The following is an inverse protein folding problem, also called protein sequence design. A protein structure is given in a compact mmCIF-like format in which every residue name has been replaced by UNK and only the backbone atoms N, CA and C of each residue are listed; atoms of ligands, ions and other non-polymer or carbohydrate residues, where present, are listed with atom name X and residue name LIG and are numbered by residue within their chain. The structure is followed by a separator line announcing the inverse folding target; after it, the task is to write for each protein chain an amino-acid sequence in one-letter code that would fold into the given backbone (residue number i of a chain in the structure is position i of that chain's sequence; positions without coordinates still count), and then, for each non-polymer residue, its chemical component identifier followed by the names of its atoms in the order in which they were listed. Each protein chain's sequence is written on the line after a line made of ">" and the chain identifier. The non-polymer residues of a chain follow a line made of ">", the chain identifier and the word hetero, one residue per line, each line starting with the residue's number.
data_IF_201234641615
#
_entry.id   IF_201234641615
#
_cell.length_a   1.000
_cell.length_b   1.000
_cell.length_c   1.000
_cell.angle_alpha   90.00
_cell.angle_beta   90.00
_cell.angle_gamma   90.00
#
_symmetry.space_group_name_H-M   'P 1'
#
loop_
_entity.id
_entity.type
_entity.pdbx_description
1 polymer ?
#
# COMPACT_ATOMS: atom_id res chain seq x y z
N UNK A 1 -6.13 -6.98 -33.85
CA UNK A 1 -6.11 -8.75 -32.04
C UNK A 1 -4.67 -8.56 -31.61
N UNK A 2 -4.09 -8.33 -30.97
CA UNK A 2 -3.16 -8.12 -29.94
C UNK A 2 -3.99 -9.28 -28.78
N UNK A 3 -3.55 -10.44 -28.54
CA UNK A 3 -3.94 -11.00 -27.57
C UNK A 3 -2.80 -10.63 -26.66
N UNK A 4 -3.71 -10.97 -25.25
CA UNK A 4 -2.73 -10.41 -24.13
C UNK A 4 -1.74 -10.99 -23.97
N UNK A 5 -0.84 -10.18 -23.33
CA UNK A 5 0.51 -10.56 -23.16
C UNK A 5 0.59 -12.01 -22.42
N UNK A 6 0.90 -13.12 -22.79
CA UNK A 6 0.76 -14.15 -21.78
C UNK A 6 1.99 -14.73 -20.62
N UNK A 7 2.54 -13.12 -20.26
CA UNK A 7 3.77 -13.45 -19.21
C UNK A 7 3.89 -11.89 -18.60
N UNK A 8 5.11 -12.42 -17.15
CA UNK A 8 4.93 -11.19 -17.08
C UNK A 8 6.51 -10.44 -17.65
N UNK A 9 6.83 -9.76 -18.12
CA UNK A 9 8.59 -9.07 -18.49
C UNK A 9 9.03 -8.20 -17.35
N UNK A 10 10.38 -8.24 -16.80
CA UNK A 10 10.86 -7.12 -16.35
C UNK A 10 11.40 -5.92 -17.18
N UNK A 11 10.77 -5.28 -16.77
CA UNK A 11 10.80 -3.88 -17.81
C UNK A 11 11.83 -3.00 -16.53
N UNK A 12 13.06 -2.42 -17.03
CA UNK A 12 14.25 -1.84 -16.68
C UNK A 12 13.90 -0.48 -15.98
N UNK A 13 12.87 -0.08 -16.27
CA UNK A 13 12.39 1.26 -15.60
C UNK A 13 11.60 1.48 -14.71
N UNK A 14 10.64 -0.09 -14.56
CA UNK A 14 9.66 -0.36 -14.08
C UNK A 14 10.13 -1.56 -13.01
N UNK A 15 10.73 -1.97 -13.64
CA UNK A 15 10.60 -3.57 -12.92
C UNK A 15 9.63 -4.33 -12.84
N UNK A 16 9.02 -3.90 -14.23
CA UNK A 16 8.26 -5.04 -13.95
C UNK A 16 8.14 -6.30 -14.58
N UNK A 17 7.50 -7.55 -13.84
CA UNK A 17 7.72 -8.71 -13.80
C UNK A 17 6.67 -9.26 -15.03
N UNK A 18 7.09 -9.84 -15.96
CA UNK A 18 6.05 -10.89 -16.72
C UNK A 18 5.67 -12.14 -15.85
N UNK A 19 4.63 -12.77 -15.45
CA UNK A 19 4.68 -13.75 -14.88
C UNK A 19 4.08 -14.63 -16.22
N UNK A 20 4.13 -15.62 -17.00
CA UNK A 20 3.56 -16.54 -17.91
C UNK A 20 2.48 -17.43 -17.03
N UNK A 21 0.91 -16.69 -17.21
CA UNK A 21 0.15 -17.18 -16.77
C UNK A 21 -0.30 -18.51 -16.97
N UNK A 22 -0.38 -18.89 -18.35
CA UNK A 22 -0.13 -20.15 -18.49
C UNK A 22 0.28 -21.30 -18.71
N UNK A 23 1.72 -21.07 -18.61
CA UNK A 23 2.36 -22.24 -18.15
C UNK A 23 2.90 -22.47 -16.82
N UNK A 24 2.37 -21.57 -15.65
CA UNK A 24 3.28 -21.00 -14.56
C UNK A 24 1.25 -21.32 -13.61
N UNK A 25 0.06 -21.35 -13.76
CA UNK A 25 -0.50 -21.17 -13.15
C UNK A 25 -2.15 -21.98 -13.91
N UNK A 26 -2.25 -23.29 -13.64
CA UNK A 26 -3.39 -23.73 -14.34
C UNK A 26 -5.01 -23.48 -13.74
N UNK A 27 -5.28 -22.83 -14.20
CA UNK A 27 -6.79 -22.48 -13.72
C UNK A 27 -7.91 -23.00 -15.16
N UNK A 28 -8.65 -23.76 -14.18
CA UNK A 28 -9.94 -24.34 -15.44
C UNK A 28 -11.27 -24.49 -14.91
N UNK A 29 -12.37 -24.03 -15.59
CA UNK A 29 -13.77 -24.16 -15.11
C UNK A 29 -13.42 -25.64 -15.53
N UNK A 30 -14.06 -27.01 -14.73
CA UNK A 30 -14.46 -28.38 -15.41
C UNK A 30 -15.90 -28.24 -15.41
N UNK A 31 -16.69 -27.31 -15.09
CA UNK A 31 -18.55 -27.08 -15.50
C UNK A 31 -18.68 -25.54 -14.76
N UNK A 32 -20.15 -25.07 -14.83
CA UNK A 32 -20.31 -24.26 -14.24
C UNK A 32 -20.34 -23.69 -12.45
N UNK A 33 -20.03 -24.41 -12.02
CA UNK A 33 -19.96 -24.44 -10.69
C UNK A 33 -18.49 -25.07 -9.88
N UNK A 34 -17.83 -25.30 -10.97
CA UNK A 34 -16.39 -26.08 -10.14
C UNK A 34 -15.34 -25.54 -11.24
N UNK A 35 -14.84 -24.84 -10.10
CA UNK A 35 -13.06 -23.80 -10.60
C UNK A 35 -12.35 -24.75 -10.21
N UNK A 36 -11.20 -25.38 -11.00
CA UNK A 36 -9.82 -25.78 -10.57
C UNK A 36 -8.72 -25.06 -10.70
N UNK A 37 -7.93 -24.82 -9.67
CA UNK A 37 -6.71 -23.97 -9.61
C UNK A 37 -5.82 -25.48 -9.39
N UNK A 38 -4.55 -25.39 -9.64
CA UNK A 38 -3.32 -26.11 -9.75
C UNK A 38 -2.38 -25.28 -10.01
N UNK A 39 -1.45 -25.71 -8.20
CA UNK A 39 -0.05 -24.67 -8.09
C UNK A 39 0.94 -25.86 -8.24
N UNK A 40 2.30 -25.01 -9.05
CA UNK A 40 3.33 -25.62 -9.15
C UNK A 40 3.84 -26.06 -7.93
N UNK A 41 3.58 -25.62 -6.87
CA UNK A 41 4.46 -26.17 -5.52
C UNK A 41 2.98 -26.01 -4.43
N UNK A 42 3.10 -26.23 -3.65
CA UNK A 42 2.12 -26.74 -1.83
C UNK A 42 2.38 -25.83 -1.41
N UNK A 43 1.61 -24.37 -1.32
CA UNK A 43 1.54 -23.23 -0.96
C UNK A 43 0.41 -23.29 0.37
N UNK A 44 0.82 -23.62 1.20
CA UNK A 44 -0.47 -23.83 2.20
C UNK A 44 -0.85 -22.39 2.72
N UNK A 45 -0.80 -21.28 2.58
CA UNK A 45 -1.34 -19.54 2.00
C UNK A 45 -2.00 -19.67 1.45
N UNK A 46 -2.54 -20.41 0.78
CA UNK A 46 -3.05 -20.27 -0.64
C UNK A 46 -4.63 -19.44 -0.54
N UNK A 47 -4.92 -20.01 0.29
CA UNK A 47 -6.18 -19.88 0.59
C UNK A 47 -6.62 -18.23 1.14
N UNK A 48 -6.08 -17.93 1.68
CA UNK A 48 -5.54 -16.44 2.49
C UNK A 48 -5.07 -15.64 1.15
N UNK A 49 -4.47 -15.72 -0.11
CA UNK A 49 -4.14 -15.00 -1.04
C UNK A 49 -5.49 -14.92 -1.84
N UNK A 50 -6.58 -15.56 -1.77
CA UNK A 50 -7.65 -15.98 -2.44
C UNK A 50 -8.44 -14.41 -2.09
N UNK A 51 -7.78 -14.17 -1.06
CA UNK A 51 -8.76 -12.59 -0.37
C UNK A 51 -8.13 -11.35 -1.12
N UNK A 52 -7.08 -11.38 -1.32
CA UNK A 52 -6.25 -10.58 -2.18
C UNK A 52 -7.06 -10.19 -3.49
N UNK A 53 -7.72 -8.60 -3.68
CA UNK A 53 -8.14 -8.12 -4.54
C UNK A 53 -8.08 -8.29 -5.89
N UNK A 54 -6.69 -8.22 -6.00
CA UNK A 54 -6.46 -9.37 -7.71
C UNK A 54 -6.58 -10.74 -8.20
N UNK A 55 -7.63 -11.01 -7.01
CA UNK A 55 -8.23 -12.39 -7.22
C UNK A 55 -9.36 -12.67 -7.20
N UNK A 56 -10.03 -11.32 -6.87
CA UNK A 56 -11.69 -11.23 -6.73
C UNK A 56 -12.00 -11.73 -8.20
N UNK A 57 -13.45 -11.92 -8.58
CA UNK A 57 -14.10 -12.77 -9.35
C UNK A 57 -14.63 -11.29 -10.06
N UNK A 58 -14.34 -11.54 -11.36
CA UNK A 58 -14.84 -9.83 -11.76
C UNK A 58 -16.18 -10.82 -13.36
N UNK A 59 -17.18 -9.62 -13.45
CA UNK A 59 -18.79 -10.20 -14.62
C UNK A 59 -17.16 -10.50 -15.36
N UNK A 60 -17.65 -11.19 -15.95
CA UNK A 60 -17.04 -11.54 -17.51
C UNK A 60 -17.98 -10.66 -18.70
N UNK A 61 -19.55 -11.18 -19.12
CA UNK A 61 -19.80 -10.08 -20.02
C UNK A 61 -20.06 -8.91 -19.83
N UNK A 62 -19.82 -7.85 -18.55
CA UNK A 62 -19.26 -6.62 -18.36
C UNK A 62 -18.46 -6.33 -18.96
N UNK A 63 -16.60 -6.76 -18.27
CA UNK A 63 -15.94 -6.60 -18.94
C UNK A 63 -15.57 -7.01 -20.09
N UNK A 64 -15.70 -7.44 -20.77
CA UNK A 64 -15.97 -8.08 -22.36
C UNK A 64 -17.22 -6.82 -23.07
N UNK A 65 -18.47 -6.25 -22.48
CA UNK A 65 -19.02 -5.31 -23.32
C UNK A 65 -18.46 -4.16 -22.94
N UNK A 66 -17.63 -3.68 -21.96
CA UNK A 66 -17.61 -2.37 -21.40
C UNK A 66 -15.88 -1.44 -21.85
N UNK A 67 -14.96 -3.15 -21.64
CA UNK A 67 -13.27 -2.84 -21.99
C UNK A 67 -12.90 -2.32 -20.48
N UNK A 68 -11.69 -2.12 -20.24
CA UNK A 68 -11.01 -0.97 -19.47
C UNK A 68 -10.33 -0.17 -19.94
N UNK A 69 -11.11 1.11 -19.10
CA UNK A 69 -11.46 0.91 -17.62
C UNK A 69 -13.14 1.39 -17.77
N UNK A 70 -13.80 0.88 -18.48
CA UNK A 70 -14.83 1.21 -18.51
C UNK A 70 -15.75 0.59 -17.93
N UNK A 71 -15.56 -0.68 -17.70
CA UNK A 71 -16.16 -2.02 -16.86
C UNK A 71 -16.50 -1.39 -15.26
N UNK A 72 -15.57 -0.70 -14.71
CA UNK A 72 -15.29 -0.19 -13.26
C UNK A 72 -16.29 1.00 -13.21
N UNK A 73 -16.96 1.64 -14.16
CA UNK A 73 -17.88 2.51 -13.68
C UNK A 73 -19.06 2.51 -13.39
N UNK A 74 -19.74 3.39 -12.33
CA UNK A 74 -20.38 3.08 -11.77
C UNK A 74 -21.96 2.42 -12.41
N UNK A 75 -22.17 3.13 -13.48
CA UNK A 75 -23.31 2.77 -14.09
C UNK A 75 -23.03 1.42 -15.27
N UNK A 76 -21.78 0.46 -14.80
CA UNK A 76 -21.23 -0.59 -15.92
C UNK A 76 -20.77 -1.43 -14.92
N UNK A 77 -20.22 -1.59 -13.32
CA UNK A 77 -19.51 -2.22 -12.58
C UNK A 77 -21.52 -3.42 -12.19
N UNK A 78 -20.71 -4.77 -12.07
CA UNK A 78 -21.34 -6.01 -11.65
C UNK A 78 -20.63 -6.53 -10.52
N UNK A 79 -20.76 -6.20 -9.22
CA UNK A 79 -20.17 -6.66 -7.66
C UNK A 79 -21.46 -8.07 -7.25
N UNK A 80 -20.33 -8.93 -6.96
CA UNK A 80 -20.67 -9.53 -5.96
C UNK A 80 -20.79 -9.82 -4.61
N UNK A 81 -20.53 -8.19 -4.30
CA UNK A 81 -19.91 -7.94 -2.41
C UNK A 81 -21.08 -7.43 -1.88
N UNK A 82 -21.04 -7.22 -0.55
CA UNK A 82 -21.69 -6.57 0.41
C UNK A 82 -22.37 -5.00 0.42
N UNK A 83 -21.81 -4.59 -0.87
CA UNK A 83 -22.42 -3.44 -1.35
C UNK A 83 -21.80 -3.27 -3.07
N UNK A 84 -22.77 -2.34 -3.43
CA UNK A 84 -22.76 -1.87 -5.20
C UNK A 84 -22.38 -0.60 -4.95
N UNK A 85 -21.54 -0.22 -6.30
CA UNK A 85 -21.17 1.55 -6.54
C UNK A 85 -22.24 2.12 -7.11
N UNK A 86 -22.95 2.97 -6.26
CA UNK A 86 -24.27 3.58 -6.84
C UNK A 86 -23.32 4.89 -7.66
N UNK A 87 -22.26 5.72 -7.00
CA UNK A 87 -21.80 6.54 -7.86
C UNK A 87 -20.34 6.88 -7.53
N UNK A 88 -19.59 7.57 -8.42
CA UNK A 88 -17.98 8.06 -7.71
C UNK A 88 -17.90 9.34 -8.67
N UNK A 89 -17.62 10.70 -7.86
CA UNK A 89 -17.60 11.36 -8.08
C UNK A 89 -16.17 12.02 -7.64
N UNK A 90 -15.22 12.55 -8.46
CA UNK A 90 -13.87 12.86 -8.32
C UNK A 90 -13.67 14.13 -7.52
N UNK A 91 -12.90 14.19 -6.50
CA UNK A 91 -12.71 15.56 -5.66
C UNK A 91 -13.86 15.53 -5.00
N UNK A 92 -15.09 14.93 -4.59
CA UNK A 92 -16.28 14.50 -3.63
C UNK A 92 -16.03 13.43 -2.80
N UNK A 93 -16.96 12.59 -3.60
CA UNK A 93 -17.58 10.96 -2.54
C UNK A 93 -17.58 10.08 -3.40
N UNK A 94 -17.38 8.55 -2.92
CA UNK A 94 -18.05 7.69 -3.56
C UNK A 94 -19.01 6.74 -2.59
N UNK A 95 -20.06 6.93 -3.08
CA UNK A 95 -21.17 5.94 -2.83
C UNK A 95 -21.56 4.89 -2.85
N UNK A 96 -21.37 3.76 -1.23
CA UNK A 96 -21.52 2.65 -1.83
C UNK A 96 -23.30 2.42 -1.45
N UNK A 97 -24.05 1.78 -1.73
CA UNK A 97 -25.48 1.25 -1.46
C UNK A 97 -25.03 -0.38 -1.24
N UNK A 98 -25.72 -0.95 -0.31
CA UNK A 98 -25.99 -2.34 0.42
C UNK A 98 -26.39 -3.03 -1.02
N UNK A 99 -26.30 -4.12 -1.15
CA UNK A 99 -26.10 -5.46 -2.35
C UNK A 99 -27.56 -6.47 -1.90
N UNK A 100 -28.59 -6.19 -2.45
CA UNK A 100 -29.46 -7.37 -1.56
C UNK A 100 -29.35 -8.71 -2.13
N UNK A 101 -28.35 -8.92 -3.49
CA UNK A 101 -27.65 -9.35 -4.09
C UNK A 101 -26.60 -10.83 -2.97
N UNK A 102 -26.22 -10.12 -2.28
CA UNK A 102 -25.25 -10.66 -1.86
C UNK A 102 -25.75 -11.61 -0.47
N UNK A 103 -24.24 -12.94 -0.94
CA UNK A 103 -25.12 -13.90 0.04
C UNK A 103 -25.01 -14.01 1.20
N UNK A 104 -25.12 -13.09 1.80
CA UNK A 104 -24.87 -12.70 3.32
C UNK A 104 -25.78 -11.37 3.90
N UNK A 105 -26.51 -10.79 3.15
CA UNK A 105 -26.67 -9.50 2.88
C UNK A 105 -27.61 -9.18 4.28
N UNK A 106 -28.27 -10.48 4.54
CA UNK A 106 -29.25 -10.36 6.21
C UNK A 106 -28.29 -9.68 6.97
N UNK A 107 -26.91 -9.70 7.30
CA UNK A 107 -25.50 -9.32 8.56
C UNK A 107 -25.34 -8.11 7.50
N UNK A 108 -25.33 -7.79 6.63
CA UNK A 108 -24.66 -5.96 6.46
C UNK A 108 -26.11 -5.26 7.29
N UNK A 109 -25.15 -4.49 7.71
CA UNK A 109 -26.15 -3.78 8.61
C UNK A 109 -26.65 -2.00 8.28
N UNK A 110 -25.32 -1.69 7.54
CA UNK A 110 -25.23 -0.35 7.03
C UNK A 110 -26.11 -0.07 5.73
N UNK A 111 -27.13 0.84 5.13
CA UNK A 111 -27.98 0.53 4.13
C UNK A 111 -26.75 1.76 3.03
N UNK A 112 -25.94 2.75 3.42
CA UNK A 112 -25.18 3.53 2.23
C UNK A 112 -23.70 3.75 3.52
N UNK A 113 -22.57 3.84 2.41
CA UNK A 113 -21.26 4.45 3.07
C UNK A 113 -20.93 5.09 1.74
N UNK A 114 -20.88 6.24 2.51
CA UNK A 114 -20.33 7.17 1.66
C UNK A 114 -18.93 7.55 2.31
N UNK A 115 -17.85 7.55 0.96
CA UNK A 115 -16.54 7.64 1.43
C UNK A 115 -16.12 8.95 0.34
N UNK A 116 -15.61 10.02 1.68
CA UNK A 116 -15.53 11.38 0.96
C UNK A 116 -14.30 11.45 0.74
N UNK A 117 -13.83 12.27 -0.28
CA UNK A 117 -12.21 12.71 -0.99
C UNK A 117 -12.15 13.98 -0.30
N UNK A 118 -11.50 13.54 0.72
CA UNK A 118 -10.61 14.73 1.92
C UNK A 118 -9.39 14.71 1.95
N UNK A 119 -8.14 15.10 1.51
CA UNK A 119 -6.72 15.43 1.36
C UNK A 119 -6.28 15.70 2.23
N UNK A 120 -6.67 16.55 3.22
CA UNK A 120 -5.94 17.22 4.49
C UNK A 120 -6.70 16.43 5.07
N UNK A 121 -5.67 16.15 6.87
CA UNK A 121 -5.97 15.50 7.54
C UNK A 121 -6.65 16.91 8.74
N UNK A 122 -6.35 17.56 8.53
CA UNK A 122 -7.31 18.74 9.26
C UNK A 122 -8.24 18.83 9.32
N UNK A 123 -8.70 19.02 7.74
CA UNK A 123 -10.41 19.11 7.40
C UNK A 123 -10.94 17.80 7.80
N UNK A 124 -10.45 16.53 7.69
CA UNK A 124 -10.96 15.35 7.74
C UNK A 124 -11.24 15.36 9.37
N UNK A 125 -10.58 15.92 10.77
CA UNK A 125 -10.83 15.69 11.88
C UNK A 125 -11.68 17.06 12.12
N UNK A 126 -11.80 18.06 11.73
CA UNK A 126 -12.77 18.66 11.66
C UNK A 126 -14.25 18.41 11.70
N UNK A 127 -14.08 17.81 10.60
CA UNK A 127 -15.32 16.76 9.93
C UNK A 127 -15.80 15.81 10.76
N UNK A 128 -15.02 15.01 10.98
CA UNK A 128 -15.28 14.28 12.47
C UNK A 128 -16.03 14.54 13.46
N UNK A 129 -15.17 15.39 14.26
CA UNK A 129 -15.89 16.70 15.19
C UNK A 129 -17.30 17.08 15.37
N UNK A 130 -17.07 17.16 13.91
CA UNK A 130 -18.27 17.93 13.88
C UNK A 130 -19.59 17.23 13.84
N UNK A 131 -19.66 16.26 13.77
CA UNK A 131 -20.05 15.16 13.24
C UNK A 131 -21.23 15.03 11.72
N UNK A 132 -19.84 15.70 11.08
CA UNK A 132 -19.65 14.94 9.41
C UNK A 132 -19.07 13.73 8.96
N UNK A 133 -18.71 13.16 9.82
CA UNK A 133 -17.98 11.58 9.29
C UNK A 133 -18.09 11.23 10.65
N UNK A 134 -18.29 9.44 10.54
CA UNK A 134 -18.87 8.86 11.31
C UNK A 134 -17.21 8.20 11.85
N UNK A 135 -16.15 8.31 10.69
CA UNK A 135 -15.16 7.71 10.47
C UNK A 135 -13.76 8.72 10.23
N UNK A 136 -12.48 8.37 10.59
CA UNK A 136 -11.38 9.53 10.34
C UNK A 136 -10.45 8.71 10.07
N UNK A 137 -9.64 7.71 9.27
CA UNK A 137 -8.93 6.83 9.28
C UNK A 137 -6.99 7.43 9.73
N UNK A 138 -7.00 8.90 9.25
CA UNK A 138 -5.74 9.35 9.01
C UNK A 138 -5.99 10.83 10.40
N UNK A 139 -4.79 11.16 10.76
CA UNK A 139 -5.01 12.22 11.68
C UNK A 139 -3.88 12.82 11.76
N UNK A 140 -3.89 14.61 11.65
CA UNK A 140 -3.02 15.38 11.68
C UNK A 140 -1.29 14.88 12.93
N UNK A 141 -0.50 14.91 12.02
CA UNK A 141 0.68 14.09 13.21
C UNK A 141 0.67 14.82 14.36
N UNK A 142 0.70 16.17 13.83
CA UNK A 142 1.19 17.66 14.71
C UNK A 142 0.41 17.61 16.38
N UNK A 143 -0.62 17.26 16.11
CA UNK A 143 -1.66 16.99 17.02
C UNK A 143 -1.83 16.06 18.19
N UNK A 144 -1.22 14.34 17.33
CA UNK A 144 -1.67 12.94 17.96
C UNK A 144 -1.34 13.15 19.21
N UNK A 145 -0.36 13.77 20.34
CA UNK A 145 -0.23 13.41 21.53
C UNK A 145 -1.55 13.93 22.22
N UNK A 146 -2.37 15.04 21.88
CA UNK A 146 -3.69 15.66 21.98
C UNK A 146 -4.63 14.23 21.63
N UNK A 147 -4.71 13.74 20.20
CA UNK A 147 -5.52 12.90 20.02
C UNK A 147 -5.78 11.61 20.62
N UNK A 148 -4.64 11.13 21.31
CA UNK A 148 -4.51 9.44 21.88
C UNK A 148 -4.90 9.65 23.58
N UNK A 149 -5.17 10.88 23.96
CA UNK A 149 -6.01 11.03 25.54
C UNK A 149 -7.60 10.78 24.95
N UNK A 150 -8.34 10.50 23.64
CA UNK A 150 -9.61 10.24 23.38
C UNK A 150 -10.06 9.51 23.37
N UNK A 151 -11.13 8.81 24.37
CA UNK A 151 -12.00 7.74 24.20
C UNK A 151 -11.92 7.42 22.83
N UNK A 152 -12.54 8.32 22.45
CA UNK A 152 -13.06 7.30 20.46
C UNK A 152 -11.09 7.35 20.02
N UNK A 153 -10.65 7.28 20.00
CA UNK A 153 -9.23 7.16 19.16
C UNK A 153 -8.76 5.80 19.43
N UNK A 154 -8.37 5.03 18.31
CA UNK A 154 -8.30 3.43 18.19
C UNK A 154 -6.92 3.51 17.59
N UNK A 155 -6.30 3.35 18.29
CA UNK A 155 -4.75 2.35 17.36
C UNK A 155 -4.85 0.96 17.40
N UNK A 156 -4.75 0.80 15.99
CA UNK A 156 -4.37 -1.03 16.05
C UNK A 156 -3.35 -1.33 15.11
N UNK A 157 -2.48 -2.19 15.54
CA UNK A 157 -1.53 -2.76 14.45
C UNK A 157 -1.82 -3.05 12.98
N UNK A 158 -1.14 -2.49 12.16
CA UNK A 158 -1.45 -2.74 10.46
C UNK A 158 -0.11 -3.27 10.07
N UNK A 159 -0.63 -4.50 9.55
CA UNK A 159 0.84 -5.02 8.88
C UNK A 159 1.35 -4.27 7.88
N UNK A 160 1.66 -3.07 7.71
CA UNK A 160 2.67 -2.10 6.22
C UNK A 160 4.40 -1.59 7.05
N UNK A 161 4.76 -1.63 5.88
CA UNK A 161 6.14 -0.48 5.97
C UNK A 161 6.27 0.61 5.31
N UNK A 162 6.47 1.69 5.49
CA UNK A 162 6.97 2.75 5.18
C UNK A 162 8.69 3.18 4.28
N UNK A 163 9.11 2.86 3.55
CA UNK A 163 10.42 2.98 2.81
C UNK A 163 9.95 4.03 2.05
N UNK A 164 11.41 4.29 1.40
CA UNK A 164 11.98 5.06 0.05
C UNK A 164 12.42 4.00 -0.96
N UNK A 165 12.33 4.05 -2.30
CA UNK A 165 12.70 3.27 -3.13
C UNK A 165 13.64 3.92 -3.76
N UNK A 166 14.66 2.97 -3.73
CA UNK A 166 15.60 3.70 -4.84
C UNK A 166 15.84 3.47 -5.58
N UNK A 167 16.56 4.75 -6.78
CA UNK A 167 16.96 3.71 -8.19
C UNK A 167 18.32 3.45 -8.01
N UNK A 168 18.61 2.05 -8.13
CA UNK A 168 20.15 1.67 -7.80
C UNK A 168 20.48 1.84 -9.46
N UNK A 169 19.96 2.46 -10.64
CA UNK A 169 20.29 2.35 -11.57
C UNK A 169 21.27 3.30 -12.08
N UNK A 170 21.04 4.29 -10.60
CA UNK A 170 21.60 5.86 -10.86
C UNK A 170 22.88 6.00 -10.02
N UNK A 171 23.61 6.78 -10.50
CA UNK A 171 25.17 7.07 -9.51
C UNK A 171 24.51 8.03 -8.67
N UNK A 172 24.72 8.28 -7.29
CA UNK A 172 25.09 7.37 -6.78
C UNK A 172 24.78 6.56 -6.03
N UNK A 173 23.33 6.01 -6.61
CA UNK A 173 22.91 4.89 -5.80
C UNK A 173 22.85 3.57 -6.24
N UNK A 174 23.24 3.50 -7.55
CA UNK A 174 24.12 2.38 -7.57
C UNK A 174 25.10 1.91 -6.56
N UNK A 175 25.46 2.59 -6.15
CA UNK A 175 26.86 2.18 -4.90
C UNK A 175 25.99 1.53 -3.68
N UNK A 176 26.19 0.30 -3.23
CA UNK A 176 25.47 -0.41 -2.20
C UNK A 176 26.62 -0.02 -1.63
N UNK A 177 27.51 0.65 -0.94
CA UNK A 177 28.11 1.31 0.38
C UNK A 177 27.03 2.81 0.47
N UNK A 178 26.70 3.79 -0.64
CA UNK A 178 25.75 4.55 -0.36
C UNK A 178 24.26 4.42 0.20
N UNK A 179 24.10 3.19 -0.53
CA UNK A 179 22.78 2.96 0.23
C UNK A 179 22.52 2.41 1.56
N UNK A 180 23.92 1.78 2.13
CA UNK A 180 23.68 1.44 3.76
C UNK A 180 23.72 2.63 3.85
N UNK A 181 24.83 3.84 3.87
CA UNK A 181 25.14 4.55 4.61
C UNK A 181 24.14 5.46 4.71
N UNK A 182 23.06 5.95 4.16
CA UNK A 182 21.66 6.52 3.72
C UNK A 182 20.96 6.45 5.12
N UNK A 183 20.74 4.81 4.74
CA UNK A 183 19.97 3.84 5.58
C UNK A 183 20.46 3.87 7.22
N UNK A 184 21.67 4.03 7.78
CA UNK A 184 21.95 4.23 8.89
C UNK A 184 22.15 5.68 9.33
N UNK A 185 22.49 6.70 8.68
CA UNK A 185 22.05 7.86 8.83
C UNK A 185 20.74 8.48 9.26
N UNK A 186 19.25 7.94 8.57
CA UNK A 186 18.17 8.26 9.27
C UNK A 186 18.09 7.38 10.23
N UNK A 187 17.62 8.50 11.27
CA UNK A 187 17.02 8.13 12.60
C UNK A 187 15.55 7.62 12.40
N UNK A 188 15.35 6.77 12.44
CA UNK A 188 14.07 6.25 12.41
C UNK A 188 12.97 6.29 13.57
N UNK A 189 13.79 6.17 14.87
CA UNK A 189 13.14 6.23 15.88
C UNK A 189 12.73 7.61 16.13
N UNK A 190 13.66 8.31 16.00
CA UNK A 190 13.09 9.72 15.98
C UNK A 190 11.59 10.16 15.22
N UNK A 191 12.05 9.80 14.12
CA UNK A 191 10.50 10.09 12.93
C UNK A 191 9.56 9.07 13.71
N UNK A 192 9.60 7.98 14.57
CA UNK A 192 8.57 6.91 14.89
C UNK A 192 7.81 7.95 15.97
N UNK A 193 8.66 8.26 17.11
CA UNK A 193 8.71 9.22 18.48
C UNK A 193 7.82 10.61 18.02
N UNK A 194 8.46 11.47 16.90
CA UNK A 194 8.25 12.93 17.05
C UNK A 194 7.57 13.48 15.88
N UNK A 195 7.35 12.35 14.53
CA UNK A 195 6.76 13.56 13.46
C UNK A 195 5.55 12.46 13.39
N UNK A 196 5.64 11.04 13.35
CA UNK A 196 4.79 10.11 13.68
C UNK A 196 3.52 9.84 14.69
N UNK A 197 4.12 10.08 15.17
CA UNK A 197 4.04 9.93 17.03
C UNK A 197 2.42 9.15 17.50
N UNK A 198 2.10 7.93 16.64
CA UNK A 198 1.06 7.26 16.41
C UNK A 198 1.17 5.77 16.88
N UNK A 199 2.39 5.11 17.54
CA UNK A 199 2.88 4.64 17.74
C UNK A 199 3.14 3.57 17.02
N UNK A 200 4.24 3.62 15.59
CA UNK A 200 4.89 2.71 14.67
C UNK A 200 6.12 2.69 15.60
N UNK A 201 6.68 1.34 14.65
CA UNK A 201 8.07 1.14 15.44
C UNK A 201 8.85 1.49 14.08
N UNK A 202 10.17 1.60 14.62
CA UNK A 202 11.22 1.90 13.58
C UNK A 202 11.54 0.49 12.71
N UNK A 203 11.29 0.77 11.27
CA UNK A 203 11.63 -0.76 10.79
C UNK A 203 12.71 -1.02 10.25
N UNK A 204 13.27 -2.42 10.68
CA UNK A 204 14.56 -2.77 10.76
C UNK A 204 14.84 -4.24 9.52
N UNK A 205 13.76 -4.48 9.39
CA UNK A 205 13.47 -5.52 7.73
C UNK A 205 12.19 -4.81 7.13
N UNK A 206 12.45 -5.49 5.69
CA UNK A 206 11.15 -4.69 4.64
C UNK A 206 9.61 -5.97 5.45
N UNK A 207 10.37 -6.53 5.41
CA UNK A 207 8.73 -7.09 5.96
C UNK A 207 8.39 -7.16 8.05
N UNK A 208 7.39 -6.45 7.96
CA UNK A 208 6.99 -6.22 8.90
C UNK A 208 6.95 -7.96 10.33
N UNK A 209 7.54 -7.19 11.76
CA UNK A 209 7.94 -8.50 12.58
C UNK A 209 7.22 -9.02 13.19
N UNK A 210 5.69 -8.51 12.85
CA UNK A 210 4.31 -9.39 13.12
C UNK A 210 3.92 -10.43 12.21
N UNK A 211 4.80 -10.61 11.00
CA UNK A 211 4.62 -12.16 10.30
C UNK A 211 4.84 -13.32 11.02
N UNK A 212 4.23 -13.88 11.63
CA UNK A 212 4.39 -15.25 11.94
C UNK A 212 5.27 -16.34 11.03
N UNK A 213 6.39 -16.51 12.12
CA UNK A 213 7.17 -17.96 10.46
C UNK A 213 8.31 -16.90 10.00
N UNK A 214 8.52 -15.19 9.82
CA UNK A 214 9.57 -14.65 9.36
C UNK A 214 10.32 -14.37 10.08
N UNK A 215 11.47 -14.87 10.11
CA UNK A 215 12.96 -14.18 10.47
C UNK A 215 13.95 -13.69 9.70
N UNK A 216 13.29 -12.33 9.10
CA UNK A 216 14.16 -11.42 8.36
C UNK A 216 15.18 -10.73 8.83
N UNK A 217 16.50 -10.81 7.79
CA UNK A 217 17.32 -10.16 8.09
C UNK A 217 17.44 -9.03 8.56
N UNK A 218 17.54 -8.25 9.58
CA UNK A 218 17.32 -7.03 9.66
C UNK A 218 18.67 -6.01 9.56
N UNK A 219 18.06 -4.23 9.41
CA UNK A 219 19.21 -3.95 9.05
C UNK A 219 20.26 -2.99 10.67
N UNK A 220 21.03 -2.62 10.38
CA UNK A 220 21.52 -1.90 11.34
C UNK A 220 20.76 -0.87 11.88
N UNK A 221 20.86 -0.46 13.36
CA UNK A 221 20.48 0.67 13.79
C UNK A 221 20.88 2.15 13.15
N UNK A 222 20.11 2.88 13.49
CA UNK A 222 20.80 4.32 13.56
C UNK A 222 21.98 4.84 13.97
N UNK A 223 23.39 4.75 13.07
CA UNK A 223 24.69 5.54 13.96
C UNK A 223 25.40 5.89 12.06
N UNK A 224 25.44 7.08 12.81
CA UNK A 224 26.29 8.67 11.87
C UNK A 224 27.21 8.05 11.84
N UNK A 225 28.20 7.70 12.59
CA UNK A 225 29.67 7.37 12.21
C UNK A 225 30.07 6.13 11.42
N UNK A 226 29.11 5.42 11.59
CA UNK A 226 29.08 4.13 10.52
C UNK A 226 28.73 4.63 8.88
N UNK A 227 27.76 5.35 9.16
CA UNK A 227 26.74 5.78 7.77
C UNK A 227 28.40 6.81 7.25
N UNK A 228 29.32 7.63 8.32
CA UNK A 228 30.11 8.68 7.19
C UNK A 228 31.44 7.96 6.92
N UNK A 229 31.96 6.64 7.92
CA UNK A 229 32.43 5.70 6.96
C UNK A 229 32.53 4.80 5.52
N UNK A 230 31.00 4.09 5.47
CA UNK A 230 30.54 3.83 4.44
C UNK A 230 30.60 4.70 3.32
N UNK A 231 30.38 5.93 3.90
CA UNK A 231 30.08 6.94 1.87
C UNK A 231 31.95 7.60 1.82
N UNK A 232 32.95 7.46 3.02
CA UNK A 232 34.05 7.64 2.30
C UNK A 232 34.63 6.56 1.99
N UNK A 233 34.15 4.89 2.20
CA UNK A 233 34.73 3.75 1.68
C UNK A 233 33.79 3.87 0.31
N UNK A 234 32.75 4.40 -0.05
CA UNK A 234 32.05 5.04 -1.76
C UNK A 234 32.79 5.91 -2.36
N UNK A 235 34.01 6.28 -1.90
CA UNK A 235 34.39 7.40 -2.65
C UNK A 235 34.00 9.09 -2.27
N UNK A 236 33.08 9.30 -1.11
CA UNK A 236 32.60 10.65 -0.64
C UNK A 236 33.02 11.10 0.85
N UNK A 237 34.27 11.07 1.03
CA UNK A 237 34.94 11.40 2.08
C UNK A 237 34.54 12.78 2.87
N UNK A 238 34.03 12.80 4.14
CA UNK A 238 32.75 14.12 4.28
C UNK A 238 32.02 14.78 3.42
N UNK A 239 31.07 13.56 2.42
CA UNK A 239 30.69 14.34 1.75
C UNK A 239 31.14 14.47 0.42
N UNK A 240 32.50 15.38 0.48
CA UNK A 240 32.81 15.73 -0.36
C UNK A 240 32.50 14.94 -2.00
N UNK A 241 31.74 15.73 -3.26
CA UNK A 241 31.54 15.16 -4.41
C UNK A 241 30.21 14.57 -4.38
N UNK A 242 30.05 14.30 -3.26
CA UNK A 242 28.52 13.61 -3.39
C UNK A 242 27.32 14.73 -3.61
N UNK A 243 26.56 14.28 -5.24
CA UNK A 243 25.47 15.22 -5.76
C UNK A 243 24.38 14.99 -4.97
N UNK A 244 23.47 16.26 -5.27
CA UNK A 244 22.56 16.11 -4.93
C UNK A 244 21.00 14.95 -5.54
N UNK A 245 20.42 14.73 -4.31
CA UNK A 245 19.78 13.27 -4.68
C UNK A 245 18.33 14.19 -3.92
N UNK A 246 17.70 14.02 -4.93
CA UNK A 246 15.84 14.14 -5.01
C UNK A 246 15.19 12.87 -3.90
N UNK A 247 14.05 13.32 -3.15
CA UNK A 247 13.29 12.05 -3.07
C UNK A 247 12.04 13.09 -3.33
N UNK A 248 11.37 11.72 -3.83
CA UNK A 248 10.10 12.50 -4.65
C UNK A 248 9.11 11.65 -3.35
N UNK A 249 8.21 12.25 -2.98
CA UNK A 249 6.96 11.70 -2.53
C UNK A 249 5.48 12.18 -3.08
N UNK A 250 4.62 11.57 -2.34
CA UNK A 250 3.25 12.14 -2.78
C UNK A 250 2.53 13.51 -1.85
N UNK A 251 1.26 13.95 -2.53
CA UNK A 251 0.90 14.82 -2.03
C UNK A 251 0.04 13.86 -0.49
N UNK A 252 0.49 14.29 0.46
CA UNK A 252 0.31 13.37 1.68
C UNK A 252 1.05 14.17 2.87
N UNK A 253 0.54 14.98 3.37
CA UNK A 253 0.93 15.56 5.13
C UNK A 253 1.94 15.26 5.60
N UNK A 254 2.06 13.99 6.02
CA UNK A 254 2.22 13.47 6.92
C UNK A 254 4.10 12.30 5.99
N UNK A 255 3.87 12.39 4.75
CA UNK A 255 5.08 12.03 3.52
C UNK A 255 6.21 13.21 3.19
N UNK A 256 5.27 14.14 3.41
CA UNK A 256 6.30 15.91 3.52
C UNK A 256 6.92 16.02 4.79
N UNK A 257 6.19 16.03 6.00
CA UNK A 257 6.98 15.81 7.28
C UNK A 257 7.80 14.85 7.43
N UNK A 258 7.71 13.92 6.91
CA UNK A 258 8.93 12.62 6.90
C UNK A 258 9.84 12.82 6.23
N UNK A 259 9.40 13.38 4.61
CA UNK A 259 10.52 13.87 3.43
C UNK A 259 11.79 14.94 4.01
N UNK A 260 10.83 16.13 4.68
CA UNK A 260 11.89 17.02 5.44
C UNK A 260 12.50 16.78 6.96
N UNK A 261 12.43 15.96 7.22
CA UNK A 261 12.94 15.42 8.73
C UNK A 261 14.11 15.31 8.38
#
# INVERSE_FOLDING_TARGET
>A
SQQPPTGLTVDHACHHVLIDFDSNVEIRALNDQTLVIKLNNPTPYFKQLLAFYPLYPVNRECVEKYGAPNWTKSANIVSNGPYRLEFRRIRDRLRLTKNPHYWDAKNVSLETIDAMAITSYTTSLNMYINGQLDWSPTMPNTIMDLLRKRDDFVSAPFMAIYFYRINVERPPLDKKLVRRALNLAINKQLICDQITAAGQQPARSFVPPQLQGYTGQQSGAHDVARARQLLAEAGYPNGKGFPKVQILYNTSDSHQEIAEF
#
